data_IF_738125305402
#
_entry.id   IF_738125305402
#
_cell.length_a   1.000
_cell.length_b   1.000
_cell.length_c   1.000
_cell.angle_alpha   90.00
_cell.angle_beta   90.00
_cell.angle_gamma   90.00
#
_symmetry.space_group_name_H-M   'P 1'
#
loop_
_entity.id
_entity.type
_entity.pdbx_description
1 polymer ?
#
# COMPACT_ATOMS: atom_id res chain seq x y z
N UNK A 1 -5.08 16.09 -1.53
CA UNK A 1 -3.92 16.06 -2.73
C UNK A 1 -4.33 15.29 -4.00
N UNK A 2 -4.40 15.95 -5.03
CA UNK A 2 -4.95 15.41 -5.98
C UNK A 2 -4.80 14.59 -7.10
N UNK A 3 -3.28 14.21 -6.78
CA UNK A 3 -2.34 13.22 -7.61
C UNK A 3 -2.85 11.79 -7.56
N UNK A 4 -3.25 11.15 -6.77
CA UNK A 4 -3.97 9.80 -6.60
C UNK A 4 -5.47 9.61 -7.26
N UNK A 5 -6.35 10.60 -7.20
CA UNK A 5 -7.54 10.95 -7.97
C UNK A 5 -6.78 11.09 -9.50
N UNK A 6 -6.22 11.19 -9.99
CA UNK A 6 -5.54 11.61 -11.50
C UNK A 6 -4.68 10.36 -12.07
N UNK A 7 -4.63 9.47 -10.77
CA UNK A 7 -4.16 8.24 -12.21
C UNK A 7 -4.68 7.15 -12.59
N UNK A 8 -4.47 6.75 -13.93
CA UNK A 8 -5.41 5.95 -14.62
C UNK A 8 -5.57 4.22 -14.36
N UNK A 9 -4.85 4.21 -13.00
CA UNK A 9 -5.34 2.47 -12.06
C UNK A 9 -6.57 3.41 -11.39
N UNK A 10 -6.80 2.00 -10.78
CA UNK A 10 -8.15 2.37 -9.51
C UNK A 10 -7.27 1.90 -8.21
N UNK A 11 -5.81 1.66 -8.65
CA UNK A 11 -5.41 2.16 -7.23
C UNK A 11 -3.88 2.36 -7.83
N UNK A 12 -3.29 3.04 -6.75
CA UNK A 12 -1.84 3.78 -6.88
C UNK A 12 -0.63 3.07 -5.34
N UNK A 13 0.12 2.79 -6.02
CA UNK A 13 1.29 1.66 -5.09
C UNK A 13 1.91 3.36 -4.43
N UNK A 14 2.45 2.87 -3.40
CA UNK A 14 2.74 3.45 -2.31
C UNK A 14 3.98 2.92 -1.97
N UNK A 15 4.76 3.54 -0.85
CA UNK A 15 6.26 2.70 -0.52
C UNK A 15 5.91 2.13 0.91
N UNK A 16 4.77 1.20 0.45
CA UNK A 16 4.40 -0.10 2.07
C UNK A 16 4.26 -1.34 1.65
N UNK A 17 5.16 -2.06 2.51
CA UNK A 17 5.62 -3.46 1.73
C UNK A 17 4.80 -4.18 2.94
N UNK A 18 4.63 -5.53 3.08
CA UNK A 18 4.34 -6.46 3.76
C UNK A 18 5.69 -7.57 4.10
N UNK A 19 5.70 -7.71 5.40
CA UNK A 19 6.99 -8.55 5.69
C UNK A 19 6.40 -10.01 6.32
N UNK A 20 6.21 -10.72 5.51
CA UNK A 20 5.80 -12.41 5.67
C UNK A 20 6.26 -12.49 7.05
N UNK A 21 7.60 -13.05 6.72
CA UNK A 21 8.55 -13.53 7.80
C UNK A 21 8.28 -12.85 9.51
N UNK A 22 7.99 -11.39 9.52
CA UNK A 22 7.77 -10.84 10.79
C UNK A 22 6.20 -10.53 10.84
N UNK A 23 5.15 -10.52 9.67
CA UNK A 23 3.92 -10.17 9.92
C UNK A 23 3.23 -9.19 10.02
N UNK A 24 4.65 -8.14 9.72
CA UNK A 24 4.16 -6.21 9.59
C UNK A 24 4.02 -5.84 8.64
N UNK A 25 3.48 -4.45 8.27
CA UNK A 25 3.60 -3.52 7.12
C UNK A 25 5.49 -2.78 8.00
N UNK A 26 5.76 -2.14 6.66
CA UNK A 26 6.63 -1.22 6.77
C UNK A 26 6.67 -0.33 5.49
N UNK A 27 7.21 0.90 5.79
CA UNK A 27 8.04 1.70 4.86
C UNK A 27 9.01 1.79 4.29
N UNK A 28 9.25 1.42 2.66
CA UNK A 28 10.88 1.19 2.42
C UNK A 28 11.27 2.22 2.27
N UNK A 29 10.90 3.49 2.85
CA UNK A 29 12.03 4.69 3.27
C UNK A 29 12.74 4.66 4.67
N UNK A 30 12.27 3.35 5.38
CA UNK A 30 12.65 3.46 6.63
C UNK A 30 11.79 4.53 7.82
N UNK A 31 11.00 5.31 7.69
CA UNK A 31 10.17 5.83 8.68
C UNK A 31 9.61 5.13 9.41
N UNK A 32 8.82 5.36 10.76
CA UNK A 32 8.43 4.72 11.11
C UNK A 32 6.84 4.85 11.05
N UNK A 33 5.78 4.44 11.06
CA UNK A 33 4.25 4.63 10.48
C UNK A 33 3.48 4.74 11.83
N UNK A 34 3.55 6.47 11.91
CA UNK A 34 2.75 7.19 13.01
C UNK A 34 1.21 7.21 12.63
N UNK A 35 1.09 6.48 11.45
CA UNK A 35 -0.20 7.20 11.15
C UNK A 35 -0.84 5.64 10.07
N UNK A 36 -2.26 5.42 9.98
CA UNK A 36 -2.61 4.20 9.60
C UNK A 36 -4.13 4.75 8.82
N UNK A 37 -4.30 4.59 7.96
CA UNK A 37 -5.56 4.40 7.00
C UNK A 37 -5.58 3.29 6.29
N UNK A 38 -5.74 1.89 6.47
CA UNK A 38 -6.08 0.68 6.16
C UNK A 38 -7.67 0.92 5.91
N UNK A 39 -7.95 0.53 4.61
CA UNK A 39 -9.70 -0.40 4.39
C UNK A 39 -9.75 -1.32 5.68
N UNK A 40 -11.06 -1.28 5.95
CA UNK A 40 -11.46 -2.46 6.27
C UNK A 40 -11.13 -4.11 6.44
N UNK A 41 -10.93 -4.72 6.32
CA UNK A 41 -10.04 -5.84 6.30
C UNK A 41 -8.90 -6.31 5.68
N UNK A 42 -8.26 -5.10 5.39
CA UNK A 42 -7.05 -4.84 4.82
C UNK A 42 -5.94 -4.48 5.76
N UNK A 43 -4.38 -4.72 5.48
CA UNK A 43 -3.49 -4.43 6.83
C UNK A 43 -3.37 -5.33 8.24
N UNK A 44 -3.99 -6.43 8.17
CA UNK A 44 -4.12 -7.48 8.73
C UNK A 44 -3.27 -9.05 8.47
N UNK A 45 -3.06 -9.45 9.37
CA UNK A 45 -2.16 -11.10 9.32
C UNK A 45 -2.71 -12.07 8.27
N UNK A 46 -3.88 -11.56 8.15
CA UNK A 46 -5.26 -12.60 8.06
C UNK A 46 -4.95 -12.94 5.94
N UNK A 47 -3.95 -12.08 5.40
CA UNK A 47 -3.59 -11.88 4.19
C UNK A 47 -2.46 -12.55 3.87
N UNK A 48 -1.68 -13.30 5.18
CA UNK A 48 -0.71 -14.04 4.94
C UNK A 48 -1.09 -15.20 4.09
N UNK A 49 -2.11 -15.66 4.34
CA UNK A 49 -2.37 -17.11 3.87
C UNK A 49 -2.16 -17.20 2.42
N UNK A 50 -2.43 -15.96 1.59
CA UNK A 50 -2.07 -15.98 -0.15
C UNK A 50 -0.50 -15.96 0.02
N UNK A 51 -0.03 -17.31 -0.87
CA UNK A 51 1.46 -17.08 -0.93
C UNK A 51 2.33 -16.05 -2.09
N UNK A 52 1.14 -14.83 -2.84
CA UNK A 52 1.84 -13.83 -3.37
C UNK A 52 2.47 -12.97 -2.26
N UNK A 53 3.78 -12.54 -2.72
CA UNK A 53 4.30 -10.95 -1.89
C UNK A 53 3.27 -9.72 -2.31
N UNK A 54 2.97 -8.78 -0.79
CA UNK A 54 1.98 -8.00 -1.10
C UNK A 54 2.78 -6.59 -0.60
N UNK A 55 2.10 -5.76 -1.67
CA UNK A 55 2.44 -4.16 -1.38
C UNK A 55 1.38 -3.29 -1.18
N UNK A 56 1.47 -2.28 -0.51
CA UNK A 56 0.37 -1.02 0.29
C UNK A 56 0.33 -0.60 -0.80
N UNK A 57 -1.37 -0.14 -1.28
CA UNK A 57 -1.56 0.85 -2.19
C UNK A 57 -2.42 1.59 -2.34
N UNK A 58 -2.65 3.17 -2.27
CA UNK A 58 -3.76 3.93 -2.22
C UNK A 58 -4.98 3.66 -2.92
N UNK A 59 -6.00 3.79 -2.88
CA UNK A 59 -7.37 3.58 -3.84
C UNK A 59 -7.39 4.95 -4.43
N UNK A 60 -7.27 5.00 -5.58
CA UNK A 60 -7.41 6.13 -6.56
C UNK A 60 -8.82 6.97 -6.77
N UNK A 61 -9.96 6.05 -6.07
CA UNK A 61 -11.42 6.64 -6.28
C UNK A 61 -11.40 6.55 -4.86
N UNK A 62 -12.39 6.84 -4.45
CA UNK A 62 -13.80 6.49 -3.01
C UNK A 62 -12.51 7.26 -2.08
N UNK A 63 -13.12 7.06 -0.84
CA UNK A 63 -12.26 7.24 0.31
C UNK A 63 -10.50 7.38 0.72
N UNK A 64 -10.06 7.20 -0.49
CA UNK A 64 -8.57 6.95 -0.52
C UNK A 64 -8.06 5.91 0.38
N UNK A 65 -8.64 5.28 0.77
CA UNK A 65 -8.03 4.20 2.12
C UNK A 65 -6.67 3.20 1.58
N UNK A 66 -6.03 2.57 2.44
CA UNK A 66 -4.77 1.80 1.60
C UNK A 66 -5.26 0.66 2.03
N UNK A 67 -5.08 -0.42 1.06
CA UNK A 67 -5.22 -1.35 0.32
C UNK A 67 -3.84 -2.40 0.14
N UNK A 68 -3.93 -3.81 0.39
CA UNK A 68 -3.11 -4.69 -0.08
C UNK A 68 -3.40 -5.56 -1.09
N UNK A 69 -2.24 -5.25 -2.32
CA UNK A 69 -1.77 -6.01 -3.86
C UNK A 69 -1.04 -6.74 -3.90
N UNK A 70 -1.37 -8.16 -4.63
CA UNK A 70 -0.33 -8.51 -4.94
C UNK A 70 1.03 -7.94 -5.65
N UNK A 71 2.13 -8.30 -5.70
CA UNK A 71 2.94 -7.13 -6.46
C UNK A 71 3.11 -7.49 -7.93
N UNK A 72 2.94 -8.42 -8.81
CA UNK A 72 2.30 -8.66 -9.99
C UNK A 72 1.32 -7.57 -10.39
N UNK A 73 0.57 -6.90 -9.38
CA UNK A 73 -0.03 -6.18 -10.41
C UNK A 73 0.22 -4.63 -10.84
N UNK A 74 0.45 -4.17 -11.91
CA UNK A 74 0.58 -2.77 -12.93
C UNK A 74 -0.05 -1.56 -12.47
N UNK A 75 0.13 -1.01 -11.67
CA UNK A 75 -0.29 0.01 -11.08
C UNK A 75 0.67 1.48 -11.22
N UNK A 76 0.07 2.38 -11.40
CA UNK A 76 0.52 4.03 -11.02
C UNK A 76 1.64 4.04 -9.67
N UNK A 77 2.36 4.73 -9.76
CA UNK A 77 3.04 4.64 -8.42
C UNK A 77 3.18 6.21 -7.82
N UNK A 78 3.60 6.75 -6.58
CA UNK A 78 4.02 7.78 -5.67
C UNK A 78 5.31 7.54 -5.36
N UNK A 79 6.16 8.24 -5.72
CA UNK A 79 7.72 8.48 -5.29
C UNK A 79 7.75 9.69 -4.64
N UNK A 80 8.35 9.94 -3.27
CA UNK A 80 8.30 10.82 -2.25
C UNK A 80 9.95 11.08 -2.93
N UNK A 81 10.75 12.56 -2.32
CA UNK A 81 12.36 12.56 -2.23
C UNK A 81 12.49 12.56 -0.43
N UNK A 82 13.06 11.97 -0.51
CA UNK A 82 14.09 12.65 1.05
C UNK A 82 14.29 13.84 0.93
N UNK A 83 14.08 14.57 1.42
CA UNK A 83 14.58 15.62 2.17
C UNK A 83 16.03 15.92 3.01
#
# INVERSE_FOLDING_TARGET
MNVVKRASTAAVWLGLRHSRILGIWYWVSGETVCYQNWAPGNGTSEEDCEHTVRSGAVQSGGDQHWISRPETDKLNFICSRYE
#
